data_IF_928132635138
#
_entry.id   IF_928132635138
#
_cell.length_a   1.000
_cell.length_b   1.000
_cell.length_c   1.000
_cell.angle_alpha   90.00
_cell.angle_beta   90.00
_cell.angle_gamma   90.00
#
_symmetry.space_group_name_H-M   'P 1'
#
loop_
_entity.id
_entity.type
_entity.pdbx_description
1 polymer ?
#
# COMPACT_ATOMS: atom_id res chain seq x y z
N UNK A 1 -11.86 15.61 -22.93
CA UNK A 1 -12.26 14.11 -22.62
C UNK A 1 -11.33 13.50 -23.68
N UNK A 2 -9.97 12.79 -23.75
CA UNK A 2 -9.15 12.34 -24.69
C UNK A 2 -9.64 10.84 -24.90
N UNK A 3 -10.17 9.99 -25.84
CA UNK A 3 -10.12 8.42 -26.45
C UNK A 3 -8.57 8.40 -26.64
N UNK A 4 -8.06 7.32 -25.54
CA UNK A 4 -6.56 6.43 -25.96
C UNK A 4 -7.01 5.23 -26.55
N UNK A 5 -6.30 4.40 -27.40
CA UNK A 5 -6.20 2.77 -27.83
C UNK A 5 -4.82 2.48 -26.55
N UNK A 6 -5.75 1.47 -25.84
CA UNK A 6 -4.78 0.64 -25.40
C UNK A 6 -5.36 -0.51 -25.30
N UNK A 7 -3.94 -1.50 -25.86
CA UNK A 7 -4.54 -2.72 -26.21
C UNK A 7 -5.43 -2.95 -27.60
N UNK A 8 -5.68 -2.25 -28.32
CA UNK A 8 -7.09 -2.57 -29.64
C UNK A 8 -7.94 -1.91 -28.81
N UNK A 9 -8.55 -1.97 -28.19
CA UNK A 9 -9.34 -1.01 -27.26
C UNK A 9 -9.46 0.55 -27.03
N UNK A 10 -10.78 1.16 -27.26
CA UNK A 10 -10.81 2.26 -27.13
C UNK A 10 -11.00 2.74 -25.92
N UNK A 11 -10.03 3.48 -24.91
CA UNK A 11 -10.60 3.16 -23.45
C UNK A 11 -10.66 5.22 -22.88
N UNK A 12 -11.18 5.47 -22.23
CA UNK A 12 -11.58 6.94 -21.77
C UNK A 12 -11.07 6.92 -20.75
N UNK A 13 -9.73 7.78 -21.19
CA UNK A 13 -9.27 8.10 -19.96
C UNK A 13 -9.15 9.29 -19.55
N UNK A 14 -9.21 10.12 -18.26
CA UNK A 14 -9.35 11.34 -17.69
C UNK A 14 -7.72 11.70 -17.14
N UNK A 15 -7.62 12.89 -18.21
CA UNK A 15 -6.33 13.12 -17.68
C UNK A 15 -6.26 14.64 -17.11
N UNK A 16 -4.91 14.67 -16.37
CA UNK A 16 -4.62 15.96 -15.57
C UNK A 16 -5.03 17.06 -16.53
N UNK A 17 -4.96 17.38 -18.24
CA UNK A 17 -5.38 18.49 -19.17
C UNK A 17 -6.88 18.97 -18.21
N UNK A 18 -7.70 17.57 -18.60
CA UNK A 18 -9.22 17.60 -18.31
C UNK A 18 -9.93 17.92 -17.33
N UNK A 19 -9.68 17.27 -16.14
CA UNK A 19 -9.62 18.15 -14.91
C UNK A 19 -8.60 18.54 -13.59
N UNK A 20 -9.12 19.27 -12.74
CA UNK A 20 -8.25 19.61 -11.79
C UNK A 20 -7.74 18.78 -10.41
N UNK A 21 -6.61 18.15 -11.03
CA UNK A 21 -5.57 17.23 -10.36
C UNK A 21 -5.48 17.71 -8.78
N UNK A 22 -5.90 16.65 -7.69
CA UNK A 22 -5.43 17.51 -6.60
C UNK A 22 -4.73 16.17 -5.64
N UNK A 23 -3.28 16.15 -5.93
CA UNK A 23 -2.86 14.64 -5.19
C UNK A 23 -3.31 14.89 -3.77
N UNK A 24 -3.43 13.31 -2.96
CA UNK A 24 -3.86 13.09 -1.88
C UNK A 24 -1.99 13.57 -0.85
N UNK A 25 -2.39 13.77 0.30
CA UNK A 25 -0.87 14.31 0.97
C UNK A 25 -0.21 12.95 0.49
N UNK A 26 -0.35 12.02 1.21
CA UNK A 26 0.39 10.47 0.93
C UNK A 26 1.32 10.96 -0.38
N UNK A 27 0.37 10.83 -1.43
CA UNK A 27 1.17 10.80 -2.99
C UNK A 27 1.79 11.96 -2.91
N UNK A 28 1.81 13.31 -2.81
CA UNK A 28 2.64 13.97 -2.42
C UNK A 28 4.02 13.96 -1.99
N UNK A 29 4.16 13.38 -0.81
CA UNK A 29 5.18 13.22 -0.11
C UNK A 29 5.89 11.89 -0.86
N UNK A 30 5.29 10.59 -1.05
CA UNK A 30 5.74 9.29 -2.17
C UNK A 30 6.23 9.59 -3.23
N UNK A 31 6.24 11.13 -3.98
CA UNK A 31 6.66 11.48 -5.10
C UNK A 31 8.14 12.14 -4.69
N UNK A 32 8.15 12.45 -3.66
CA UNK A 32 9.35 13.01 -3.10
C UNK A 32 10.32 11.84 -2.31
N UNK A 33 10.14 10.77 -2.16
CA UNK A 33 10.72 9.64 -1.60
C UNK A 33 12.26 9.35 -2.91
N UNK A 34 13.40 9.20 -2.03
CA UNK A 34 14.27 8.87 -2.64
C UNK A 34 14.69 7.58 -2.55
N UNK A 35 14.90 6.74 -3.18
CA UNK A 35 14.91 5.52 -3.25
C UNK A 35 16.85 4.93 -2.71
N UNK A 36 17.02 4.59 -1.59
CA UNK A 36 18.62 3.95 -1.38
C UNK A 36 18.50 2.98 -1.94
N UNK A 37 20.32 2.69 -1.48
CA UNK A 37 20.69 1.43 -2.01
C UNK A 37 20.53 0.42 -0.96
N UNK A 38 19.91 -0.75 -2.04
CA UNK A 38 19.29 -1.87 -0.98
C UNK A 38 19.95 -1.98 0.11
N UNK A 39 19.86 -2.69 1.40
CA UNK A 39 20.08 -3.16 2.56
C UNK A 39 19.04 -3.99 3.12
N UNK A 40 19.48 -4.88 3.77
CA UNK A 40 18.54 -6.17 4.51
C UNK A 40 17.78 -5.89 5.76
N UNK A 41 19.40 -4.96 6.74
CA UNK A 41 18.46 -4.60 8.16
C UNK A 41 19.00 -3.01 7.74
N UNK A 42 18.64 -2.28 8.93
CA UNK A 42 18.61 -0.67 9.69
C UNK A 42 20.49 -1.15 10.32
N UNK A 43 21.03 -0.39 10.55
CA UNK A 43 21.86 -0.22 11.83
C UNK A 43 21.39 0.00 12.91
N UNK A 44 22.51 -0.24 13.97
CA UNK A 44 21.67 -0.44 15.18
C UNK A 44 21.24 1.62 15.48
N UNK A 45 22.46 2.49 14.81
CA UNK A 45 22.20 3.86 15.05
C UNK A 45 20.93 4.56 13.90
N UNK A 46 20.78 3.48 13.13
CA UNK A 46 19.53 4.09 12.43
C UNK A 46 18.39 3.74 12.77
N UNK A 47 18.07 2.23 13.41
CA UNK A 47 16.88 1.78 14.27
C UNK A 47 16.26 2.61 15.24
N UNK A 48 17.87 3.30 16.04
CA UNK A 48 17.64 4.24 17.43
C UNK A 48 17.05 5.73 17.10
N UNK A 49 17.48 5.67 16.18
CA UNK A 49 17.05 6.89 15.88
C UNK A 49 15.38 7.54 15.59
N UNK A 50 15.32 6.29 14.38
CA UNK A 50 13.86 5.62 14.43
C UNK A 50 12.75 5.77 15.57
N UNK A 51 13.40 4.89 16.48
CA UNK A 51 12.79 4.83 17.97
C UNK A 51 12.29 6.13 18.78
N UNK A 52 12.93 7.29 18.47
CA UNK A 52 13.31 8.26 19.24
C UNK A 52 12.28 9.37 18.39
N UNK A 53 11.44 9.34 17.25
CA UNK A 53 10.78 9.55 16.46
C UNK A 53 9.69 9.27 16.49
N UNK A 54 9.34 7.73 16.58
CA UNK A 54 8.17 7.29 16.01
C UNK A 54 8.12 6.03 16.98
N UNK A 55 6.45 6.00 17.37
CA UNK A 55 6.16 4.90 18.05
C UNK A 55 4.98 3.95 17.43
N UNK A 56 5.30 3.23 17.01
CA UNK A 56 4.46 1.88 16.35
C UNK A 56 3.24 2.26 16.64
N UNK A 57 3.45 1.63 18.35
CA UNK A 57 1.51 2.11 18.88
C UNK A 57 0.91 2.66 18.67
N UNK A 58 0.90 3.95 18.36
CA UNK A 58 0.67 5.14 18.54
C UNK A 58 0.89 6.76 17.11
N UNK A 59 1.33 5.55 16.23
CA UNK A 59 1.52 6.75 14.37
C UNK A 59 0.52 7.40 14.21
N UNK A 60 0.75 8.71 14.32
CA UNK A 60 -0.13 9.44 13.25
C UNK A 60 -0.35 9.08 11.38
N UNK A 61 -1.04 9.55 10.64
CA UNK A 61 -1.05 9.11 9.64
C UNK A 61 0.27 10.04 8.83
N UNK A 62 0.79 11.18 9.34
CA UNK A 62 1.96 11.66 8.98
C UNK A 62 3.06 10.93 9.51
N UNK A 63 2.78 10.46 10.22
CA UNK A 63 4.45 9.62 11.28
C UNK A 63 4.39 8.47 10.39
N UNK A 64 3.32 7.79 9.99
CA UNK A 64 3.74 5.82 9.20
C UNK A 64 3.73 6.49 7.88
N UNK A 65 3.74 7.91 7.05
CA UNK A 65 4.29 8.25 5.63
C UNK A 65 5.47 8.56 5.52
N UNK A 66 5.86 9.30 7.05
CA UNK A 66 7.46 9.58 6.99
C UNK A 66 8.45 8.66 7.52
N UNK A 67 7.71 7.61 8.11
CA UNK A 67 8.61 6.88 8.62
C UNK A 67 8.89 5.86 7.25
N UNK A 68 7.77 5.83 5.77
CA UNK A 68 7.90 4.86 4.87
C UNK A 68 8.57 5.28 4.29
N UNK A 69 9.25 6.93 4.27
CA UNK A 69 9.97 7.54 3.59
C UNK A 69 11.48 7.47 4.15
N UNK A 70 11.82 7.32 5.15
CA UNK A 70 13.25 6.52 5.51
C UNK A 70 13.51 5.59 5.62
N UNK A 71 12.17 4.40 5.89
CA UNK A 71 12.55 3.25 5.06
C UNK A 71 12.93 2.82 3.82
N UNK A 72 12.49 3.65 2.85
CA UNK A 72 13.14 3.52 1.57
C UNK A 72 14.18 4.43 1.56
N UNK A 73 14.69 5.70 1.78
CA UNK A 73 15.82 6.12 1.98
C UNK A 73 16.78 5.67 2.49
N UNK A 74 16.90 4.93 3.25
CA UNK A 74 17.33 3.44 4.27
C UNK A 74 17.82 2.52 3.12
N UNK A 75 16.84 2.53 2.10
CA UNK A 75 17.13 1.35 1.19
C UNK A 75 17.06 -0.03 1.55
N UNK A 76 15.94 -0.41 2.53
CA UNK A 76 14.90 -1.46 3.18
C UNK A 76 14.34 -1.62 2.69
N UNK A 77 13.32 -1.08 2.37
CA UNK A 77 11.91 -1.37 1.46
C UNK A 77 11.87 -0.70 -0.20
N UNK A 78 11.80 -0.97 -1.06
CA UNK A 78 11.37 -0.01 -2.65
C UNK A 78 10.34 0.83 -2.02
N UNK A 79 10.09 1.80 -2.73
CA UNK A 79 9.32 2.93 -3.16
C UNK A 79 8.41 2.58 -3.24
N UNK A 80 7.97 1.32 -4.57
CA UNK A 80 6.92 0.75 -4.94
C UNK A 80 6.22 0.06 -4.03
N UNK A 81 7.05 -0.62 -3.03
CA UNK A 81 6.87 -1.56 -2.29
C UNK A 81 6.15 -0.90 -1.07
N UNK A 82 6.47 0.41 -0.38
CA UNK A 82 6.12 1.07 0.48
C UNK A 82 4.77 2.07 -0.02
N UNK A 83 4.72 2.03 -1.01
CA UNK A 83 3.22 2.47 -1.57
C UNK A 83 2.40 1.62 -1.88
N UNK A 84 2.71 -0.15 -2.55
CA UNK A 84 1.81 -0.81 -2.03
C UNK A 84 1.12 -0.96 -0.91
N UNK A 85 2.44 -1.17 0.13
CA UNK A 85 1.70 -1.31 1.84
C UNK A 85 0.87 -0.39 2.20
N UNK A 86 1.41 0.92 2.04
CA UNK A 86 0.01 2.14 2.27
C UNK A 86 -1.02 1.86 1.80
N UNK A 87 -1.01 1.83 0.40
CA UNK A 87 -2.36 1.56 -0.43
C UNK A 87 -3.22 0.34 0.33
N UNK A 88 -2.97 -0.64 0.68
CA UNK A 88 -3.30 -2.02 1.02
C UNK A 88 -3.47 -2.95 -0.24
N UNK A 89 -2.55 -2.59 -1.11
CA UNK A 89 -2.37 -3.58 -2.17
C UNK A 89 -1.80 -4.85 -2.17
N UNK A 90 -3.02 -5.93 -2.35
CA UNK A 90 -2.92 -7.05 -2.38
C UNK A 90 -2.06 -7.59 -3.71
N UNK A 91 -0.84 -8.19 -3.63
CA UNK A 91 -0.72 -9.18 -4.71
C UNK A 91 -1.41 -10.20 -5.65
N UNK A 92 -1.29 -9.84 -6.80
CA UNK A 92 -2.11 -11.11 -7.63
C UNK A 92 -1.27 -11.88 -8.76
N UNK A 93 -1.89 -13.35 -8.86
CA UNK A 93 -0.82 -14.16 -9.64
C UNK A 93 -1.48 -13.60 -11.21
N UNK A 94 -0.80 -13.16 -12.06
CA UNK A 94 -1.46 -12.38 -12.81
C UNK A 94 -1.25 -13.87 -14.16
N UNK A 95 -0.59 -15.05 -14.11
CA UNK A 95 -0.56 -15.95 -14.99
C UNK A 95 -1.89 -16.83 -14.78
N UNK A 96 -2.50 -16.41 -13.71
CA UNK A 96 -4.09 -17.47 -13.34
C UNK A 96 -4.85 -16.50 -13.91
N UNK A 97 -4.82 -15.34 -14.40
CA UNK A 97 -5.73 -14.35 -15.03
C UNK A 97 -6.34 -14.94 -16.50
N UNK A 98 -7.53 -15.09 -16.82
CA UNK A 98 -8.32 -15.46 -18.07
C UNK A 98 -8.74 -13.94 -18.13
N UNK A 99 -7.80 -13.32 -19.34
CA UNK A 99 -8.54 -11.94 -19.92
C UNK A 99 -9.65 -12.37 -20.84
N UNK A 100 -9.65 -13.66 -21.39
CA UNK A 100 -11.05 -13.67 -21.87
C UNK A 100 -12.40 -14.16 -20.91
N UNK A 101 -12.03 -14.13 -19.94
CA UNK A 101 -13.53 -14.19 -18.89
C UNK A 101 -13.71 -13.24 -18.24
N UNK A 102 -14.89 -12.86 -17.49
CA UNK A 102 -14.91 -11.70 -16.68
C UNK A 102 -14.80 -12.07 -15.65
N UNK A 103 -13.40 -11.95 -15.21
CA UNK A 103 -12.88 -12.29 -13.73
C UNK A 103 -12.67 -10.55 -12.98
N UNK A 104 -13.71 -10.48 -12.21
CA UNK A 104 -14.80 -9.34 -11.38
C UNK A 104 -15.28 -8.77 -12.26
N UNK A 105 -16.07 -7.88 -10.80
CA UNK A 105 -17.18 -7.26 -11.41
C UNK A 105 -16.54 -5.80 -11.08
N UNK A 106 -16.71 -5.17 -12.34
CA UNK A 106 -16.43 -3.54 -11.87
C UNK A 106 -17.96 -3.21 -11.03
N UNK A 107 -17.89 -3.13 -9.33
CA UNK A 107 -18.96 -2.52 -8.72
C UNK A 107 -19.04 -1.58 -9.02
N UNK A 108 -20.05 -0.56 -9.47
CA UNK A 108 -20.06 0.73 -9.62
C UNK A 108 -20.04 1.31 -8.49
N UNK A 109 -19.14 2.68 -7.98
CA UNK A 109 -19.17 2.99 -6.46
C UNK A 109 -20.72 4.08 -6.46
N UNK A 110 -21.89 3.35 -6.16
CA UNK A 110 -23.31 3.79 -5.92
C UNK A 110 -23.30 4.21 -4.65
N UNK A 111 -24.02 5.76 -4.14
CA UNK A 111 -23.67 6.41 -2.52
C UNK A 111 -23.91 5.20 -1.79
N UNK A 112 -22.99 5.40 -0.63
CA UNK A 112 -22.77 4.79 0.75
C UNK A 112 -23.71 4.12 1.89
N UNK A 113 -25.06 4.79 1.37
CA UNK A 113 -26.02 5.11 2.15
C UNK A 113 -26.98 3.41 2.28
N UNK A 114 -27.26 2.17 1.32
CA UNK A 114 -27.39 1.19 1.73
C UNK A 114 -27.01 0.23 1.15
N UNK A 115 -25.37 -0.27 1.62
CA UNK A 115 -25.24 -2.38 2.05
C UNK A 115 -24.80 -2.46 3.39
N UNK A 116 -26.06 -3.19 3.81
CA UNK A 116 -25.42 -4.54 4.23
C UNK A 116 -25.44 -5.83 3.27
N UNK A 117 -24.12 -6.65 3.69
CA UNK A 117 -23.28 -7.27 2.71
C UNK A 117 -22.91 -6.91 1.88
N UNK A 118 -21.54 -6.56 1.09
CA UNK A 118 -20.62 -7.21 0.43
C UNK A 118 -19.27 -7.35 0.56
N UNK A 119 -18.72 -8.15 0.48
CA UNK A 119 -17.56 -8.59 1.27
C UNK A 119 -15.94 -7.76 0.10
N UNK A 120 -16.41 -6.50 -0.23
CA UNK A 120 -15.10 -5.33 -1.37
C UNK A 120 -15.85 -3.68 -0.86
N UNK A 121 -16.85 -3.93 0.43
CA UNK A 121 -16.87 -2.51 1.40
C UNK A 121 -15.99 -2.55 2.05
N UNK A 122 -15.06 -3.40 2.65
CA UNK A 122 -13.73 -3.76 2.95
C UNK A 122 -12.41 -2.77 2.87
N UNK A 123 -12.64 -2.29 1.01
CA UNK A 123 -11.43 -1.58 0.80
C UNK A 123 -11.80 -0.42 0.95
N UNK A 124 -12.55 0.54 1.05
CA UNK A 124 -12.82 1.70 1.62
C UNK A 124 -12.67 2.03 2.93
N UNK A 125 -12.52 0.73 4.05
CA UNK A 125 -12.56 0.63 5.34
C UNK A 125 -11.04 0.04 5.84
N UNK A 126 -10.42 -0.30 4.84
CA UNK A 126 -8.86 -0.62 5.06
C UNK A 126 -8.02 0.37 4.88
N UNK A 127 -8.43 1.73 3.74
CA UNK A 127 -7.75 2.84 3.43
C UNK A 127 -8.17 3.55 4.96
N UNK A 128 -9.36 3.55 5.39
CA UNK A 128 -8.97 4.31 6.84
C UNK A 128 -8.78 3.61 8.04
N UNK A 129 -8.32 1.91 8.12
CA UNK A 129 -7.89 1.62 9.08
C UNK A 129 -6.20 1.79 8.92
N UNK A 130 -6.02 2.10 7.86
CA UNK A 130 -3.97 2.70 7.37
C UNK A 130 -3.74 3.89 8.35
N UNK A 131 -4.47 4.90 8.28
CA UNK A 131 -4.97 6.66 8.56
C UNK A 131 -4.94 6.75 9.94
N UNK A 132 -5.33 5.49 11.02
CA UNK A 132 -5.08 5.77 12.01
C UNK A 132 -4.60 4.71 13.33
N UNK A 133 -4.06 3.77 12.74
CA UNK A 133 -3.43 2.37 13.43
C UNK A 133 -2.26 2.23 13.02
N UNK A 134 -1.07 2.11 13.95
CA UNK A 134 0.19 1.77 13.31
C UNK A 134 0.32 0.01 13.50
N UNK A 135 1.07 -0.59 14.08
CA UNK A 135 1.67 -2.07 14.28
C UNK A 135 0.33 -3.31 13.84
N UNK A 136 -0.91 -2.91 14.61
CA UNK A 136 -2.07 -3.48 14.57
C UNK A 136 -2.87 -3.23 13.44
N UNK A 137 -2.68 -1.99 13.11
CA UNK A 137 -3.69 -2.31 11.51
C UNK A 137 -2.84 -2.98 10.20
N UNK A 138 -1.37 -2.72 10.46
CA UNK A 138 -0.50 -3.57 9.48
C UNK A 138 -0.19 -5.23 9.48
N UNK A 139 -0.39 -5.43 10.81
CA UNK A 139 -0.70 -6.45 11.17
C UNK A 139 -1.88 -7.57 10.53
N UNK A 140 -3.03 -6.68 10.99
CA UNK A 140 -4.73 -7.18 10.44
C UNK A 140 -4.20 -7.15 8.96
N UNK A 141 -3.77 -6.45 7.86
CA UNK A 141 -3.95 -5.80 6.36
C UNK A 141 -2.70 -7.04 6.05
N UNK A 142 -1.70 -7.51 7.05
CA UNK A 142 -1.40 -8.56 6.13
C UNK A 142 -1.75 -9.63 6.33
N UNK A 143 -2.04 -10.45 7.61
CA UNK A 143 -2.96 -11.56 7.53
C UNK A 143 -4.13 -11.32 6.40
N UNK A 144 -4.65 -10.16 6.15
CA UNK A 144 -5.83 -10.17 4.94
C UNK A 144 -5.24 -10.51 3.92
N UNK A 145 -4.42 -9.75 3.75
CA UNK A 145 -3.80 -10.09 2.39
C UNK A 145 -3.29 -11.87 1.69
N UNK A 146 -2.16 -11.94 3.14
CA UNK A 146 -2.06 -13.41 3.38
C UNK A 146 -3.41 -14.64 2.84
N UNK A 147 -4.37 -14.03 3.03
CA UNK A 147 -5.48 -15.26 3.20
C UNK A 147 -6.40 -14.89 1.75
N UNK A 148 -6.35 -13.99 0.86
CA UNK A 148 -6.99 -12.81 0.15
C UNK A 148 -6.09 -13.34 -1.45
N UNK A 149 -4.81 -13.20 -1.15
CA UNK A 149 -3.95 -13.80 -2.74
C UNK A 149 -3.95 -15.27 -2.84
N UNK A 150 -3.80 -15.17 -4.35
CA UNK A 150 -3.22 -16.63 -4.62
C UNK A 150 -1.78 -16.81 -5.16
N UNK A 151 -0.97 -15.86 -5.17
CA UNK A 151 0.59 -15.78 -4.71
C UNK A 151 1.04 -16.79 -3.61
N UNK A 152 2.08 -17.70 -3.97
CA UNK A 152 3.11 -18.08 -3.14
C UNK A 152 3.30 -17.03 -2.10
N UNK A 153 2.75 -17.00 -0.57
CA UNK A 153 3.19 -15.90 0.12
C UNK A 153 4.45 -16.44 0.53
N UNK A 154 4.99 -17.72 0.63
CA UNK A 154 6.46 -17.51 1.16
C UNK A 154 7.94 -16.92 0.11
N UNK A 155 7.11 -17.06 -1.23
CA UNK A 155 8.11 -17.03 -1.94
C UNK A 155 8.00 -15.61 -2.62
N UNK A 156 7.25 -14.78 -2.16
CA UNK A 156 6.84 -13.51 -2.75
C UNK A 156 7.65 -12.26 -2.20
N UNK A 157 8.14 -11.86 -2.69
CA UNK A 157 8.91 -10.49 -2.66
C UNK A 157 7.87 -9.71 -1.84
N UNK A 158 6.60 -9.14 -2.10
CA UNK A 158 5.75 -8.20 -1.62
C UNK A 158 5.37 -9.23 0.04
N UNK A 159 5.24 -10.05 0.29
CA UNK A 159 5.48 -10.59 1.95
C UNK A 159 6.64 -10.66 2.49
N UNK A 160 7.31 -11.00 1.82
CA UNK A 160 8.95 -11.35 2.46
C UNK A 160 9.27 -9.03 2.89
N UNK A 161 8.88 -8.61 1.98
CA UNK A 161 9.09 -7.04 2.42
C UNK A 161 8.58 -6.72 3.34
N UNK A 162 6.45 -7.08 3.40
CA UNK A 162 5.80 -6.42 4.38
C UNK A 162 6.61 -7.31 5.45
N UNK A 163 6.81 -8.29 5.82
CA UNK A 163 7.55 -9.14 7.20
C UNK A 163 8.12 -7.98 7.89
N UNK A 164 9.46 -7.90 6.65
CA UNK A 164 10.66 -6.96 7.38
C UNK A 164 10.06 -5.62 8.03
N UNK A 165 9.29 -5.18 7.10
CA UNK A 165 8.26 -3.73 7.71
C UNK A 165 7.78 -3.90 9.15
N UNK A 166 7.14 -4.99 9.31
CA UNK A 166 6.43 -5.43 10.62
C UNK A 166 7.23 -5.78 11.31
N UNK A 167 8.71 -6.38 11.30
CA UNK A 167 9.99 -6.10 11.74
C UNK A 167 9.88 -5.56 12.98
N UNK A 168 10.31 -4.26 11.99
CA UNK A 168 10.87 -2.75 12.63
C UNK A 168 9.92 -2.32 12.91
N UNK A 169 8.58 -2.16 12.51
CA UNK A 169 7.02 -1.96 13.40
C UNK A 169 7.16 -2.48 14.83
N UNK A 170 7.39 -3.82 14.98
CA UNK A 170 7.42 -4.21 16.29
C UNK A 170 8.49 -3.76 17.27
N UNK A 171 9.88 -3.61 16.61
CA UNK A 171 11.11 -2.73 17.28
C UNK A 171 10.73 -1.24 17.69
N UNK A 172 9.75 -0.59 17.01
CA UNK A 172 9.46 0.64 17.17
C UNK A 172 8.44 0.63 18.06
N UNK A 173 7.96 -0.22 18.88
CA UNK A 173 7.00 0.05 19.78
C UNK A 173 7.37 -0.53 21.16
N UNK A 174 7.36 1.02 21.68
CA UNK A 174 7.60 1.21 23.09
C UNK A 174 6.96 0.32 24.29
#
# INVERSE_FOLDING_TARGET
MTIQMVNGFPVYAVTKKEVAYHPSYFQQQAEKWVEGAKKDKLTDEELENLKQKYNSSNMSKKDSIALMGELVEAGIISKGRATAIYLGITPLDESKINPTKPEGVLTKCDDVSDRKNNSFGSLGGLGTMLEVGGLDSYKNLYEYSKAATDVDVNKSQHFQDYRKFLEILEQLKA
#
